data_IF_007398776216
#
_entry.id   IF_007398776216
#
_cell.length_a   1.000
_cell.length_b   1.000
_cell.length_c   1.000
_cell.angle_alpha   90.00
_cell.angle_beta   90.00
_cell.angle_gamma   90.00
#
_symmetry.space_group_name_H-M   'P 1'
#
loop_
_entity.id
_entity.type
_entity.pdbx_description
1 polymer ?
#
# COMPACT_ATOMS: atom_id res chain seq x y z
N UNK A 1 -9.06 -12.74 47.00
CA UNK A 1 -7.68 -13.35 46.39
C UNK A 1 -8.27 -13.07 44.99
N UNK A 2 -8.32 -12.58 43.72
CA UNK A 2 -7.23 -12.19 43.16
C UNK A 2 -7.00 -13.03 42.22
N UNK A 3 -8.11 -12.30 40.65
CA UNK A 3 -7.99 -12.02 39.92
C UNK A 3 -6.66 -12.43 38.82
N UNK A 4 -7.68 -13.07 37.63
CA UNK A 4 -6.63 -13.96 36.04
C UNK A 4 -7.14 -13.54 35.24
N UNK A 5 -7.13 -11.94 34.67
CA UNK A 5 -7.52 -11.41 33.25
C UNK A 5 -6.52 -12.25 33.19
N UNK A 6 -6.78 -13.03 32.13
CA UNK A 6 -6.14 -13.02 30.44
C UNK A 6 -5.88 -12.32 29.71
N UNK A 7 -4.55 -11.44 29.98
CA UNK A 7 -4.39 -10.60 28.73
C UNK A 7 -4.68 -10.96 27.38
N UNK A 8 -5.31 -10.56 26.67
CA UNK A 8 -5.82 -10.62 25.48
C UNK A 8 -4.22 -9.79 25.00
N UNK A 9 -3.63 -10.68 24.30
CA UNK A 9 -2.28 -10.25 23.94
C UNK A 9 -2.63 -9.33 22.37
N UNK A 10 -2.97 -8.09 22.46
CA UNK A 10 -3.50 -7.36 21.15
C UNK A 10 -2.07 -7.50 20.75
N UNK A 11 -2.33 -7.88 19.50
CA UNK A 11 -1.17 -8.76 18.78
C UNK A 11 -0.78 -6.95 17.96
N UNK A 12 0.29 -6.95 18.98
CA UNK A 12 1.02 -5.38 18.06
C UNK A 12 1.09 -5.74 16.60
N UNK A 13 0.55 -4.74 16.46
CA UNK A 13 0.79 -4.21 14.58
C UNK A 13 2.24 -3.92 14.70
N UNK A 14 2.81 -5.62 13.62
CA UNK A 14 3.72 -5.42 13.54
C UNK A 14 4.56 -4.38 12.33
N UNK A 15 5.12 -3.38 12.65
CA UNK A 15 5.40 -2.53 11.68
C UNK A 15 5.67 -2.96 10.34
N UNK A 16 4.60 -2.95 9.83
CA UNK A 16 4.77 -3.50 8.35
C UNK A 16 5.92 -2.70 7.28
N UNK A 17 6.90 -3.21 6.45
CA UNK A 17 7.81 -2.57 5.56
C UNK A 17 7.56 -1.58 5.17
N UNK A 18 7.92 -0.07 5.00
CA UNK A 18 7.80 1.14 4.40
C UNK A 18 7.84 1.47 2.97
N UNK A 19 7.26 0.90 1.71
CA UNK A 19 7.77 1.21 0.51
C UNK A 19 7.84 2.28 0.59
N UNK A 20 8.85 2.54 -0.28
CA UNK A 20 9.21 3.81 -1.41
C UNK A 20 7.54 4.43 -2.18
N UNK A 21 7.31 5.57 -2.31
CA UNK A 21 6.62 6.00 -2.80
C UNK A 21 6.93 7.35 -3.97
N UNK A 22 6.52 7.23 -5.18
CA UNK A 22 6.72 8.47 -6.21
C UNK A 22 5.33 8.94 -6.70
N UNK A 23 5.05 10.31 -6.23
CA UNK A 23 3.02 10.51 -6.88
C UNK A 23 4.27 12.04 -7.73
N UNK A 24 3.17 11.85 -9.34
CA UNK A 24 3.07 12.18 -10.16
C UNK A 24 1.46 12.89 -10.50
N UNK A 25 1.53 14.08 -10.44
CA UNK A 25 0.56 15.22 -11.11
C UNK A 25 0.44 15.55 -12.21
N UNK A 26 -0.23 14.82 -12.85
CA UNK A 26 -0.69 15.18 -14.39
C UNK A 26 -2.61 15.81 -14.91
N UNK A 27 -2.71 16.43 -15.85
CA UNK A 27 -3.76 17.10 -15.88
C UNK A 27 -5.09 15.82 -16.01
N UNK A 28 -4.71 14.59 -16.39
CA UNK A 28 -6.33 14.00 -15.70
C UNK A 28 -6.30 13.47 -14.69
N UNK A 29 -5.30 13.70 -13.84
CA UNK A 29 -5.40 12.88 -12.02
C UNK A 29 -3.69 12.63 -12.03
N UNK A 30 -3.53 11.60 -10.97
CA UNK A 30 -2.34 11.48 -10.60
C UNK A 30 -2.37 9.87 -10.31
N UNK A 31 -0.37 9.36 -10.53
CA UNK A 31 -0.04 8.04 -10.65
C UNK A 31 1.10 8.08 -9.58
N UNK A 32 0.29 7.39 -8.79
CA UNK A 32 1.13 6.70 -7.66
C UNK A 32 1.48 5.49 -7.84
N UNK A 33 3.00 5.34 -7.71
CA UNK A 33 4.02 4.08 -8.09
C UNK A 33 4.94 3.78 -6.65
N UNK A 34 4.40 2.86 -5.94
CA UNK A 34 4.90 1.97 -5.11
C UNK A 34 5.65 0.78 -5.22
N UNK A 35 7.13 0.88 -4.86
CA UNK A 35 7.91 0.42 -4.87
C UNK A 35 7.98 -1.32 -3.98
N UNK A 36 7.57 -2.26 -4.47
CA UNK A 36 7.12 -3.82 -4.03
C UNK A 36 7.50 -4.85 -4.61
N UNK A 37 8.48 -4.71 -4.93
CA UNK A 37 9.39 -6.04 -5.94
C UNK A 37 9.09 -7.86 -4.89
N UNK A 38 8.56 -8.22 -6.18
CA UNK A 38 8.17 -9.72 -5.87
C UNK A 38 6.12 -9.57 -4.70
N UNK A 39 5.94 -8.53 -4.90
CA UNK A 39 4.17 -8.83 -5.04
C UNK A 39 3.28 -8.74 -5.60
N UNK A 40 2.43 -10.22 -5.49
CA UNK A 40 1.62 -10.47 -6.19
C UNK A 40 0.07 -9.75 -6.29
N UNK A 41 -0.31 -8.92 -7.14
CA UNK A 41 -1.33 -8.74 -7.62
C UNK A 41 -2.73 -8.78 -6.83
N UNK A 42 -2.75 -10.51 -6.56
CA UNK A 42 -3.74 -10.59 -5.39
C UNK A 42 -3.74 -10.56 -4.01
N UNK A 43 -2.34 -10.15 -3.88
CA UNK A 43 -1.99 -9.79 -2.47
C UNK A 43 -2.08 -8.46 -2.31
N UNK A 44 -2.75 -7.60 -2.98
CA UNK A 44 -2.42 -6.39 -3.13
C UNK A 44 -3.60 -5.78 -3.22
N UNK A 45 -4.41 -4.46 -2.25
CA UNK A 45 -5.71 -3.63 -2.31
C UNK A 45 -5.57 -2.45 -2.33
N UNK A 46 -5.94 -1.47 -2.83
CA UNK A 46 -6.17 -0.52 -3.19
C UNK A 46 -8.15 0.18 -2.50
N UNK A 47 -7.86 1.24 -1.79
CA UNK A 47 -9.26 1.79 -1.65
C UNK A 47 -8.85 3.40 -2.13
N UNK A 48 -9.76 3.87 -2.14
CA UNK A 48 -9.64 5.52 -1.43
C UNK A 48 -10.64 6.38 -0.65
N UNK A 49 -10.36 6.98 0.56
CA UNK A 49 -10.88 7.83 1.40
C UNK A 49 -11.53 8.91 0.87
N UNK A 50 -12.56 9.74 0.54
CA UNK A 50 -12.70 10.51 -0.16
C UNK A 50 -13.41 11.82 1.53
N UNK A 51 -13.09 11.49 2.21
CA UNK A 51 -13.30 12.10 3.78
C UNK A 51 -11.67 13.15 3.55
N UNK A 52 -10.91 12.18 3.71
CA UNK A 52 -9.53 12.26 3.86
C UNK A 52 -8.93 13.02 2.47
N UNK A 53 -8.89 12.42 1.37
CA UNK A 53 -8.35 12.44 0.19
C UNK A 53 -7.04 12.35 0.38
N UNK A 54 -7.14 10.44 -0.04
CA UNK A 54 -5.98 9.79 0.61
C UNK A 54 -6.10 8.41 0.08
N UNK A 55 -5.36 7.79 -0.86
CA UNK A 55 -5.27 6.70 -1.18
C UNK A 55 -4.75 5.87 -0.43
N UNK A 56 -4.96 4.57 -0.04
CA UNK A 56 -4.55 3.58 0.96
C UNK A 56 -4.51 2.33 0.20
N UNK A 57 -3.46 1.93 0.21
CA UNK A 57 -2.44 0.87 -0.16
C UNK A 57 -1.73 -0.27 0.45
N UNK A 58 -2.08 -1.16 0.55
CA UNK A 58 -2.32 -2.01 1.83
C UNK A 58 -1.67 -3.97 0.93
N UNK A 59 -1.18 -4.46 1.44
CA UNK A 59 -0.30 -6.09 0.96
C UNK A 59 0.75 -6.35 1.58
N UNK A 60 1.05 -7.47 1.18
CA UNK A 60 2.49 -8.36 1.11
C UNK A 60 3.46 -9.07 0.59
N UNK A 61 4.74 -8.32 0.26
CA UNK A 61 5.93 -9.52 -0.15
C UNK A 61 6.18 -10.25 1.28
N UNK A 62 6.47 -11.58 0.38
CA UNK A 62 7.20 -13.15 0.72
C UNK A 62 8.47 -13.01 0.06
N UNK A 63 9.32 -13.38 1.00
CA UNK A 63 10.38 -14.22 0.69
C UNK A 63 10.15 -15.23 -0.31
N UNK A 64 10.44 -15.24 -2.20
CA UNK A 64 10.50 -16.62 -2.63
C UNK A 64 11.42 -17.88 -2.65
N UNK A 65 10.96 -19.20 -2.48
CA UNK A 65 11.75 -20.11 -2.02
C UNK A 65 11.42 -21.15 -0.85
N UNK A 66 10.30 -20.42 -0.37
CA UNK A 66 10.23 -21.15 0.68
C UNK A 66 10.86 -21.71 2.33
N UNK A 67 10.41 -21.82 3.25
CA UNK A 67 11.02 -21.76 4.08
C UNK A 67 12.54 -22.97 4.44
N UNK A 68 12.63 -23.54 3.44
CA UNK A 68 13.95 -24.46 3.28
C UNK A 68 14.98 -23.04 3.06
N UNK A 69 14.77 -22.69 1.84
CA UNK A 69 15.41 -21.59 0.66
C UNK A 69 15.62 -20.31 2.34
N UNK A 70 14.39 -19.75 2.82
CA UNK A 70 14.63 -18.69 3.94
C UNK A 70 15.40 -19.50 5.25
N UNK A 71 15.88 -20.59 5.40
CA UNK A 71 16.20 -21.27 6.74
C UNK A 71 18.03 -20.63 6.25
N UNK A 72 18.20 -21.54 5.21
CA UNK A 72 19.76 -21.29 4.29
C UNK A 72 19.67 -19.57 4.01
N UNK A 73 19.49 -18.70 4.58
CA UNK A 73 19.82 -17.49 4.18
C UNK A 73 21.44 -16.66 5.02
N UNK A 74 22.53 -16.44 4.08
CA UNK A 74 23.44 -16.24 4.64
C UNK A 74 23.74 -14.50 4.61
N UNK A 75 22.94 -14.23 3.98
CA UNK A 75 22.59 -12.52 4.39
C UNK A 75 21.36 -12.19 3.53
N UNK A 76 20.57 -10.80 4.02
CA UNK A 76 19.06 -10.76 3.65
C UNK A 76 19.47 -9.25 4.04
N UNK A 77 18.97 -7.94 2.89
CA UNK A 77 18.74 -7.19 3.14
C UNK A 77 17.67 -6.45 2.28
N UNK A 78 16.43 -7.36 1.92
CA UNK A 78 15.29 -7.01 1.35
C UNK A 78 14.34 -6.86 2.72
N UNK A 79 13.82 -5.84 2.60
CA UNK A 79 12.68 -6.05 3.82
C UNK A 79 11.23 -6.62 2.76
N UNK A 80 10.43 -7.23 3.40
CA UNK A 80 9.38 -7.94 3.12
C UNK A 80 8.65 -7.83 4.27
N UNK A 81 7.06 -8.42 4.35
CA UNK A 81 6.53 -8.60 4.68
C UNK A 81 4.76 -8.19 4.39
N UNK A 82 3.64 -7.70 5.52
CA UNK A 82 2.53 -7.03 5.43
C UNK A 82 3.45 -5.46 5.38
N UNK A 83 2.61 -4.44 4.12
CA UNK A 83 3.13 -3.18 4.44
C UNK A 83 1.55 -2.04 4.44
N UNK A 84 1.75 -1.12 4.91
CA UNK A 84 0.57 -0.14 4.43
C UNK A 84 1.07 1.25 4.30
N UNK A 85 0.75 1.92 2.93
CA UNK A 85 0.58 3.30 2.90
C UNK A 85 -0.52 4.15 2.50
N UNK A 86 -0.61 5.00 3.03
CA UNK A 86 -2.15 6.47 3.24
C UNK A 86 -0.72 7.50 2.41
N UNK A 87 -1.18 7.83 1.15
CA UNK A 87 -0.78 9.04 0.46
C UNK A 87 -1.94 10.26 0.10
N UNK A 88 -1.52 11.19 0.72
CA UNK A 88 -2.84 11.67 0.72
C UNK A 88 -2.29 12.58 -1.12
N UNK A 89 -3.36 12.92 -1.61
CA UNK A 89 -2.95 13.71 -2.86
C UNK A 89 -3.40 15.06 -2.55
N UNK A 90 -2.32 16.10 -2.99
CA UNK A 90 -2.36 17.10 -3.43
C UNK A 90 -3.85 17.69 -3.86
N UNK A 91 -4.74 18.36 -3.72
CA UNK A 91 -6.08 19.32 -4.24
C UNK A 91 -5.32 19.99 -4.96
N UNK A 92 -5.84 20.47 -6.07
CA UNK A 92 -5.58 21.50 -6.77
C UNK A 92 -7.17 22.20 -7.26
N UNK A 93 -7.21 22.73 -5.71
CA UNK A 93 -8.82 23.10 -5.91
C UNK A 93 -10.08 22.61 -5.15
N UNK A 94 -9.56 21.37 -4.34
CA UNK A 94 -10.18 20.49 -3.23
C UNK A 94 -10.71 19.58 -3.21
N UNK A 95 -10.92 18.62 -2.44
CA UNK A 95 -11.06 17.03 -2.08
C UNK A 95 -12.16 16.62 -2.70
N UNK A 96 -13.31 17.77 -3.48
CA UNK A 96 -14.68 17.23 -4.52
C UNK A 96 -13.55 16.77 -6.05
N UNK A 97 -12.42 16.74 -6.37
CA UNK A 97 -11.67 16.37 -7.61
C UNK A 97 -11.68 15.18 -8.12
N UNK A 98 -11.99 14.03 -7.18
CA UNK A 98 -11.52 12.40 -7.50
C UNK A 98 -12.34 11.96 -8.01
N UNK A 99 -12.18 11.47 -9.18
CA UNK A 99 -13.38 10.26 -9.65
C UNK A 99 -12.99 8.89 -8.83
N UNK A 100 -13.48 8.23 -7.51
CA UNK A 100 -13.06 6.73 -7.10
C UNK A 100 -13.55 6.10 -7.68
N UNK A 101 -14.59 6.00 -8.64
CA UNK A 101 -15.11 4.48 -9.27
C UNK A 101 -14.21 4.68 -10.67
N UNK A 102 -13.41 5.73 -11.08
CA UNK A 102 -12.20 5.37 -12.15
C UNK A 102 -10.79 4.93 -11.64
N UNK A 103 -10.72 4.56 -10.28
CA UNK A 103 -9.26 4.18 -10.02
C UNK A 103 -9.05 2.86 -10.44
N UNK A 104 -7.59 2.74 -11.06
CA UNK A 104 -7.12 1.18 -11.49
C UNK A 104 -5.38 1.30 -10.64
N UNK A 105 -5.44 0.22 -11.06
CA UNK A 105 -4.24 -0.36 -10.54
C UNK A 105 -3.62 -1.77 -11.24
N UNK A 106 -2.04 -1.37 -11.30
CA UNK A 106 -1.56 -2.79 -12.03
C UNK A 106 -0.09 -2.73 -11.32
N UNK A 107 0.47 -3.78 -11.43
CA UNK A 107 1.54 -4.57 -10.40
C UNK A 107 2.40 -5.26 -12.10
N UNK A 108 3.35 -4.02 -11.79
CA UNK A 108 4.34 -4.46 -13.21
C UNK A 108 5.99 -4.32 -12.93
N UNK A 109 7.39 -5.09 -12.93
CA UNK A 109 8.30 -4.85 -12.74
C UNK A 109 8.77 -4.41 -11.23
N UNK A 110 8.19 -4.85 -10.39
CA UNK A 110 8.25 -4.49 -9.28
C UNK A 110 7.41 -3.77 -8.34
N UNK A 111 6.87 -2.66 -9.11
CA UNK A 111 6.34 -1.28 -9.11
C UNK A 111 4.33 -1.86 -8.97
N UNK A 112 4.10 -1.56 -7.86
CA UNK A 112 2.69 -0.51 -8.32
C UNK A 112 2.43 0.46 -8.72
N UNK A 113 1.54 0.39 -10.08
CA UNK A 113 1.50 1.73 -10.41
C UNK A 113 -0.27 1.98 -10.33
N UNK A 114 -0.59 2.63 -9.31
CA UNK A 114 -2.32 3.51 -9.24
C UNK A 114 -2.47 4.53 -9.56
N UNK A 115 -3.84 4.94 -10.97
CA UNK A 115 -4.18 5.55 -11.47
C UNK A 115 -5.27 6.29 -10.61
N UNK A 116 -5.62 7.86 -10.33
CA UNK A 116 -6.02 7.86 -9.53
C UNK A 116 -6.77 9.63 -10.38
N UNK A 117 -7.67 9.09 -10.86
CA UNK A 117 -8.55 10.11 -12.02
C UNK A 117 -8.82 11.53 -11.28
N UNK A 118 -8.91 12.53 -12.17
CA UNK A 118 -9.88 13.64 -11.83
C UNK A 118 -11.14 13.45 -12.45
N UNK A 119 -12.72 14.07 -11.53
CA UNK A 119 -13.44 13.93 -12.30
C UNK A 119 -13.34 15.01 -13.19
N UNK A 120 -14.03 15.26 -14.41
CA UNK A 120 -14.41 16.14 -15.67
C UNK A 120 -15.07 16.96 -15.25
N UNK A 121 -13.94 18.25 -15.08
CA UNK A 121 -14.86 19.81 -14.83
C UNK A 121 -16.17 20.02 -15.01
N UNK A 122 -16.83 20.71 -14.48
CA UNK A 122 -18.11 20.69 -15.43
C UNK A 122 -18.05 22.18 -16.01
#
# INVERSE_FOLDING_TARGET
>A
MEEGRGRERAGGTAAGFVPPVDVFDGPQGWTVQVAVPGAKRADVGVSWDAERSALRVSGAVKRAGGDRLVGSMAMGEREVGGFTREIRLPPRGGAGEVDGGGIGFAVEDGLLSVTVPRKAGR
#
